data_IF_487472295087
#
_entry.id   IF_487472295087
#
_cell.length_a   1.000
_cell.length_b   1.000
_cell.length_c   1.000
_cell.angle_alpha   90.00
_cell.angle_beta   90.00
_cell.angle_gamma   90.00
#
_symmetry.space_group_name_H-M   'P 1'
#
loop_
_entity.id
_entity.type
_entity.pdbx_description
1 polymer ?
#
# COMPACT_ATOMS: atom_id res chain seq x y z
N UNK A 1 82.39 62.61 -62.49
CA UNK A 1 82.98 61.27 -61.62
C UNK A 1 82.59 61.18 -60.40
N UNK A 2 81.06 60.76 -60.26
CA UNK A 2 81.45 59.66 -58.78
C UNK A 2 81.35 60.70 -57.78
N UNK A 3 80.04 60.51 -56.76
CA UNK A 3 79.67 59.14 -56.07
C UNK A 3 78.45 59.13 -55.55
N UNK A 4 77.41 58.62 -55.21
CA UNK A 4 77.72 56.88 -54.49
C UNK A 4 75.94 57.23 -53.27
N UNK A 5 75.63 56.44 -53.00
CA UNK A 5 74.55 55.99 -51.99
C UNK A 5 73.06 56.67 -51.75
N UNK A 6 72.17 56.25 -51.78
CA UNK A 6 71.70 55.01 -50.91
C UNK A 6 70.53 54.66 -51.33
N UNK A 7 69.96 53.27 -51.56
CA UNK A 7 68.70 52.86 -51.41
C UNK A 7 67.81 52.34 -50.37
N UNK A 8 67.03 52.59 -49.77
CA UNK A 8 65.79 52.40 -49.05
C UNK A 8 65.56 51.34 -49.61
N UNK A 9 65.44 50.17 -48.79
CA UNK A 9 64.90 48.93 -48.96
C UNK A 9 63.54 48.40 -47.77
N UNK A 10 62.21 48.96 -47.62
CA UNK A 10 61.96 48.80 -46.67
C UNK A 10 60.80 47.03 -46.74
N UNK A 11 61.63 46.40 -45.97
CA UNK A 11 61.29 44.92 -46.07
C UNK A 11 59.53 44.97 -45.36
N UNK A 12 57.98 44.00 -45.78
CA UNK A 12 57.34 44.24 -44.88
C UNK A 12 56.85 43.61 -43.98
N UNK A 13 56.55 43.81 -43.14
CA UNK A 13 55.68 43.84 -42.22
C UNK A 13 54.02 43.23 -41.92
N UNK A 14 53.95 42.00 -41.98
CA UNK A 14 52.20 41.81 -42.35
C UNK A 14 52.33 40.31 -41.66
N UNK A 15 50.97 39.98 -40.29
CA UNK A 15 50.85 38.48 -40.72
C UNK A 15 51.07 37.86 -39.29
N UNK A 16 50.68 38.65 -38.33
CA UNK A 16 50.50 37.37 -36.99
C UNK A 16 49.61 37.75 -36.28
N UNK A 17 48.99 38.71 -36.24
CA UNK A 17 47.77 39.43 -35.16
C UNK A 17 46.45 38.53 -35.73
N UNK A 18 46.11 38.46 -36.62
CA UNK A 18 44.46 37.71 -37.41
C UNK A 18 44.31 36.31 -37.20
N UNK A 19 45.13 35.67 -37.04
CA UNK A 19 45.19 34.26 -36.81
C UNK A 19 44.57 33.93 -35.14
N UNK A 20 45.40 34.04 -34.19
CA UNK A 20 45.24 33.86 -33.11
C UNK A 20 44.08 34.92 -32.24
N UNK A 21 43.33 35.62 -32.96
CA UNK A 21 41.90 35.98 -32.32
C UNK A 21 41.20 35.50 -33.25
N UNK A 22 41.06 34.80 -34.42
CA UNK A 22 39.97 33.50 -34.90
C UNK A 22 40.22 32.32 -34.09
N UNK A 23 41.30 31.57 -33.97
CA UNK A 23 41.00 30.54 -33.15
C UNK A 23 40.68 30.85 -31.22
N UNK A 24 40.82 32.13 -30.54
CA UNK A 24 40.46 32.38 -29.23
C UNK A 24 38.88 32.49 -29.45
N UNK A 25 38.20 33.14 -30.64
CA UNK A 25 36.75 33.30 -31.06
C UNK A 25 35.84 31.81 -30.99
N UNK A 26 36.54 31.36 -31.89
CA UNK A 26 36.41 29.73 -32.45
C UNK A 26 35.95 28.85 -31.02
N UNK A 27 37.09 28.94 -30.21
CA UNK A 27 37.14 28.26 -29.06
C UNK A 27 36.20 28.55 -27.90
N UNK A 28 35.86 29.70 -27.80
CA UNK A 28 34.68 30.87 -26.92
C UNK A 28 33.61 29.55 -27.74
N UNK A 29 33.16 30.37 -28.71
CA UNK A 29 31.86 29.39 -29.52
C UNK A 29 32.09 27.89 -29.14
N UNK A 30 32.80 27.30 -29.45
CA UNK A 30 32.48 25.98 -29.33
C UNK A 30 32.17 25.25 -27.36
N UNK A 31 33.20 26.21 -26.77
CA UNK A 31 32.59 26.14 -25.24
C UNK A 31 30.98 27.04 -24.80
N UNK A 32 30.68 27.49 -25.75
CA UNK A 32 29.00 28.21 -25.49
C UNK A 32 27.91 27.15 -26.06
N UNK A 33 28.44 26.75 -27.70
CA UNK A 33 27.67 25.57 -27.48
C UNK A 33 27.88 24.17 -27.32
N UNK A 34 28.54 23.64 -27.03
CA UNK A 34 28.77 23.00 -25.57
C UNK A 34 27.75 22.80 -24.09
N UNK A 35 27.86 24.01 -23.90
CA UNK A 35 27.29 24.14 -22.80
C UNK A 35 25.58 24.36 -22.90
N UNK A 36 25.42 25.37 -24.09
CA UNK A 36 24.13 25.30 -24.39
C UNK A 36 23.42 23.75 -24.69
N UNK A 37 23.95 23.05 -25.06
CA UNK A 37 23.63 21.60 -25.29
C UNK A 37 23.50 20.59 -23.75
N UNK A 38 24.43 21.21 -23.18
CA UNK A 38 24.69 20.31 -22.09
C UNK A 38 23.44 20.90 -20.75
N UNK A 39 22.90 21.84 -21.13
CA UNK A 39 21.87 22.87 -20.47
C UNK A 39 20.33 21.93 -21.33
N UNK A 40 20.39 21.90 -22.43
CA UNK A 40 19.08 21.22 -23.04
C UNK A 40 19.28 20.08 -22.83
N UNK A 41 20.00 19.37 -22.88
CA UNK A 41 20.05 17.82 -22.36
C UNK A 41 19.75 17.54 -20.36
N UNK A 42 20.22 18.55 -19.70
CA UNK A 42 19.48 18.67 -18.38
C UNK A 42 18.19 18.70 -18.51
N UNK A 43 17.58 19.69 -19.28
CA UNK A 43 15.70 19.82 -19.10
C UNK A 43 15.39 18.66 -19.43
N UNK A 44 15.86 18.29 -20.60
CA UNK A 44 15.20 16.73 -21.28
C UNK A 44 14.98 15.44 -20.40
N UNK A 45 15.81 15.67 -19.04
CA UNK A 45 15.68 14.49 -18.09
C UNK A 45 14.79 15.32 -17.35
N UNK A 46 14.56 16.16 -16.90
CA UNK A 46 13.58 16.73 -15.77
C UNK A 46 11.93 16.35 -16.12
N UNK A 47 11.95 16.65 -17.78
CA UNK A 47 10.44 16.42 -18.40
C UNK A 47 10.11 14.71 -18.63
N UNK A 48 11.21 13.76 -18.28
CA UNK A 48 10.81 12.38 -18.48
C UNK A 48 10.59 11.68 -17.22
N UNK A 49 10.47 12.97 -16.23
CA UNK A 49 9.84 12.37 -14.70
C UNK A 49 8.34 12.02 -14.88
N UNK A 50 7.88 10.68 -15.13
CA UNK A 50 6.31 10.35 -15.27
C UNK A 50 6.24 9.70 -13.74
N UNK A 51 5.21 10.33 -13.12
CA UNK A 51 4.90 10.32 -11.96
C UNK A 51 3.94 8.79 -12.00
N UNK A 52 4.30 7.36 -11.69
CA UNK A 52 3.41 6.41 -12.07
C UNK A 52 3.02 6.68 -10.62
N UNK A 53 1.33 6.55 -10.74
CA UNK A 53 0.40 6.54 -9.30
C UNK A 53 0.32 5.05 -10.19
N UNK A 54 1.00 4.29 -9.08
CA UNK A 54 0.44 3.08 -8.54
C UNK A 54 -1.06 3.05 -8.12
N UNK A 55 -1.90 2.62 -8.76
CA UNK A 55 -3.10 1.98 -8.78
C UNK A 55 -3.10 1.25 -7.36
N UNK A 56 -3.12 1.90 -6.53
CA UNK A 56 -2.97 0.90 -4.96
C UNK A 56 -4.31 0.06 -4.63
N UNK A 57 -4.35 -1.13 -5.55
CA UNK A 57 -5.64 -2.26 -5.51
C UNK A 57 -5.79 -3.00 -4.39
N UNK A 58 -6.41 -2.35 -3.36
CA UNK A 58 -6.61 -3.38 -2.10
C UNK A 58 -7.22 -4.43 -2.55
N UNK A 59 -6.60 -5.75 -2.22
CA UNK A 59 -6.62 -7.25 -2.17
C UNK A 59 -7.94 -7.58 -1.43
N UNK A 60 -8.97 -8.31 -2.51
CA UNK A 60 -10.06 -9.07 -1.72
C UNK A 60 -9.72 -9.79 -0.35
N UNK A 61 -10.32 -9.19 0.84
CA UNK A 61 -9.79 -10.03 1.93
C UNK A 61 -10.02 -11.77 2.07
N UNK A 62 -9.56 -12.30 2.45
CA UNK A 62 -9.42 -14.08 2.54
C UNK A 62 -9.61 -14.48 3.85
N UNK A 63 -10.78 -14.82 4.24
CA UNK A 63 -10.54 -15.63 5.84
C UNK A 63 -10.66 -16.69 5.87
N UNK A 64 -10.36 -17.50 4.91
CA UNK A 64 -10.61 -19.03 4.91
C UNK A 64 -9.64 -20.15 6.10
N UNK A 65 -10.20 -20.98 6.36
CA UNK A 65 -8.93 -21.19 7.47
C UNK A 65 -9.77 -21.51 8.91
N UNK A 66 -9.28 -22.05 10.06
CA UNK A 66 -10.32 -22.33 11.15
C UNK A 66 -9.34 -21.43 12.09
N UNK A 67 -10.56 -20.69 13.23
CA UNK A 67 -10.09 -19.32 13.18
C UNK A 67 -10.79 -19.97 15.14
N UNK A 68 -9.83 -19.76 16.05
CA UNK A 68 -9.99 -19.96 17.60
C UNK A 68 -10.54 -18.29 18.18
N UNK A 69 -10.64 -18.63 19.67
CA UNK A 69 -11.03 -17.35 20.72
C UNK A 69 -9.85 -16.65 21.17
N UNK A 70 -9.12 -15.95 21.10
CA UNK A 70 -8.04 -15.03 21.22
C UNK A 70 -8.98 -13.92 22.29
N UNK A 71 -9.67 -13.29 22.19
CA UNK A 71 -10.68 -12.93 23.35
C UNK A 71 -12.01 -12.89 23.06
N UNK A 72 -12.40 -11.86 24.06
CA UNK A 72 -14.39 -12.13 24.20
C UNK A 72 -14.29 -10.88 25.09
N UNK A 73 -15.30 -9.93 24.68
CA UNK A 73 -15.62 -8.90 25.55
C UNK A 73 -17.19 -8.79 25.40
N UNK A 74 -17.44 -8.85 26.66
CA UNK A 74 -18.89 -9.20 26.82
C UNK A 74 -19.10 -7.59 28.10
N UNK A 75 -20.40 -6.68 27.23
CA UNK A 75 -20.89 -5.73 27.44
C UNK A 75 -19.90 -4.71 28.27
N UNK A 76 -18.61 -4.44 27.45
CA UNK A 76 -17.38 -4.10 27.46
C UNK A 76 -16.68 -4.51 28.39
N UNK A 77 -16.80 -5.49 28.95
CA UNK A 77 -15.74 -6.16 30.01
C UNK A 77 -14.97 -7.35 29.37
N UNK A 78 -13.55 -7.34 29.77
CA UNK A 78 -12.97 -8.54 28.97
C UNK A 78 -13.13 -9.76 29.31
N UNK A 79 -14.17 -10.70 28.81
CA UNK A 79 -14.23 -12.26 29.85
C UNK A 79 -12.85 -13.10 29.75
N UNK A 80 -11.92 -13.00 29.13
CA UNK A 80 -11.06 -13.55 28.38
C UNK A 80 -10.73 -14.49 29.34
N UNK A 81 -9.87 -14.04 30.62
CA UNK A 81 -9.31 -14.87 31.67
C UNK A 81 -10.37 -15.55 33.01
N UNK A 82 -11.75 -15.62 32.40
CA UNK A 82 -12.67 -15.95 33.44
C UNK A 82 -13.24 -17.54 33.11
N UNK A 83 -12.94 -17.83 31.73
CA UNK A 83 -12.87 -19.57 31.34
C UNK A 83 -12.12 -19.45 30.05
N UNK A 84 -12.05 -21.24 29.87
CA UNK A 84 -11.55 -21.56 28.84
C UNK A 84 -12.31 -21.67 27.51
N UNK A 85 -12.24 -21.05 26.62
CA UNK A 85 -12.91 -20.94 25.26
C UNK A 85 -11.94 -21.83 24.12
N UNK A 86 -11.10 -22.14 24.44
CA UNK A 86 -10.49 -23.25 23.43
C UNK A 86 -10.91 -23.81 22.44
N UNK A 87 -12.25 -24.43 23.32
CA UNK A 87 -13.29 -25.84 22.35
C UNK A 87 -13.89 -25.22 21.18
N UNK A 88 -13.82 -23.86 21.38
CA UNK A 88 -14.44 -23.01 20.49
C UNK A 88 -13.89 -22.75 19.38
N UNK A 89 -14.50 -23.29 18.00
CA UNK A 89 -13.95 -22.22 17.07
C UNK A 89 -14.70 -22.33 15.67
N UNK A 90 -14.33 -21.44 14.84
CA UNK A 90 -15.53 -21.19 13.60
C UNK A 90 -14.44 -21.84 12.38
N UNK A 91 -14.46 -22.45 11.42
CA UNK A 91 -14.24 -22.76 9.89
C UNK A 91 -14.75 -21.99 9.13
N UNK A 92 -13.98 -21.63 8.45
CA UNK A 92 -14.76 -20.69 7.09
C UNK A 92 -13.98 -21.16 5.67
N UNK A 93 -14.51 -21.66 5.02
CA UNK A 93 -13.85 -22.15 3.84
C UNK A 93 -14.32 -21.39 2.55
N UNK A 94 -13.52 -21.98 1.42
CA UNK A 94 -13.44 -21.09 0.16
C UNK A 94 -14.30 -21.05 -0.38
N UNK A 95 -15.69 -21.94 -0.57
CA UNK A 95 -16.72 -21.93 -1.48
C UNK A 95 -18.07 -21.10 -0.45
N UNK A 96 -17.26 -20.53 0.74
CA UNK A 96 -18.31 -19.41 1.66
C UNK A 96 -19.37 -19.84 2.38
N UNK A 97 -18.86 -21.21 2.53
CA UNK A 97 -19.41 -22.11 3.91
C UNK A 97 -18.89 -21.97 5.42
N UNK A 98 -19.91 -22.10 6.78
CA UNK A 98 -18.76 -22.07 7.64
C UNK A 98 -19.61 -23.53 8.20
N UNK A 99 -18.50 -23.97 9.36
CA UNK A 99 -18.93 -24.53 10.46
C UNK A 99 -18.60 -23.79 12.06
N UNK A 100 -19.04 -24.39 13.26
CA UNK A 100 -18.79 -24.24 14.68
C UNK A 100 -18.62 -25.25 15.39
N UNK A 101 -17.49 -25.38 15.58
CA UNK A 101 -17.30 -26.68 16.86
C UNK A 101 -17.25 -26.00 18.20
N UNK A 102 -17.70 -26.65 19.42
CA UNK A 102 -17.85 -26.16 20.27
C UNK A 102 -19.07 -25.38 20.64
N UNK A 103 -19.31 -25.20 22.29
CA UNK A 103 -20.13 -24.63 22.28
C UNK A 103 -20.76 -23.03 23.01
N UNK A 104 -20.52 -22.26 22.52
CA UNK A 104 -20.76 -20.86 22.78
C UNK A 104 -21.96 -19.86 22.48
N UNK A 105 -22.32 -18.93 23.20
CA UNK A 105 -22.81 -18.08 22.88
C UNK A 105 -22.28 -17.14 21.79
N UNK A 106 -22.85 -17.53 20.31
CA UNK A 106 -22.09 -16.76 19.20
C UNK A 106 -23.33 -17.03 18.13
N UNK A 107 -23.59 -15.56 17.32
CA UNK A 107 -24.55 -14.86 16.75
C UNK A 107 -25.28 -15.55 15.96
N UNK A 108 -25.01 -17.10 15.54
CA UNK A 108 -25.83 -17.97 14.84
C UNK A 108 -25.07 -19.46 16.11
N UNK A 109 -25.92 -20.60 15.74
CA UNK A 109 -25.68 -22.01 16.71
C UNK A 109 -25.27 -23.21 15.72
N UNK A 110 -25.49 -22.85 14.45
CA UNK A 110 -25.22 -23.88 13.39
C UNK A 110 -24.37 -23.32 12.52
N UNK A 111 -23.98 -24.29 11.95
CA UNK A 111 -23.43 -24.07 9.90
C UNK A 111 -23.99 -23.13 9.66
N UNK A 112 -23.47 -23.06 8.07
CA UNK A 112 -24.43 -22.43 6.81
C UNK A 112 -23.30 -21.39 5.67
N UNK A 113 -24.02 -20.68 5.42
CA UNK A 113 -23.12 -19.64 4.45
C UNK A 113 -22.86 -18.64 5.38
N UNK A 114 -21.65 -17.84 4.66
CA UNK A 114 -21.35 -16.07 4.84
C UNK A 114 -20.74 -15.81 4.18
N UNK A 115 -20.97 -14.24 3.63
CA UNK A 115 -21.07 -13.11 2.83
C UNK A 115 -20.27 -12.05 3.74
N UNK A 116 -19.52 -11.10 2.87
CA UNK A 116 -19.53 -9.85 3.68
C UNK A 116 -20.73 -9.09 2.85
N UNK A 117 -20.32 -7.69 3.51
CA UNK A 117 -21.29 -6.58 2.73
C UNK A 117 -20.79 -5.91 1.49
N UNK A 118 -19.78 -6.06 1.57
CA UNK A 118 -18.87 -4.96 0.49
C UNK A 118 -17.79 -6.29 0.05
N UNK A 119 -17.06 -6.98 -0.92
CA UNK A 119 -16.40 -7.66 -1.34
C UNK A 119 -14.52 -7.01 -1.27
N UNK A 120 -14.62 -5.54 -0.87
CA UNK A 120 -13.21 -4.91 -1.23
C UNK A 120 -13.18 -4.04 0.50
N UNK A 121 -14.16 -4.15 0.82
CA UNK A 121 -13.90 -2.83 1.89
C UNK A 121 -15.15 -3.20 3.39
N UNK A 122 -14.93 -4.31 3.62
CA UNK A 122 -15.88 -5.18 4.52
C UNK A 122 -15.64 -4.81 5.75
N UNK A 123 -17.10 -4.58 6.14
CA UNK A 123 -17.78 -3.63 7.64
C UNK A 123 -18.49 -4.67 8.62
N UNK A 124 -19.20 -5.23 7.69
CA UNK A 124 -20.24 -6.55 8.32
C UNK A 124 -20.14 -8.02 7.64
N UNK A 125 -20.75 -9.09 8.27
CA UNK A 125 -20.88 -10.54 7.55
C UNK A 125 -22.31 -10.77 7.86
N UNK A 126 -22.99 -11.12 6.59
CA UNK A 126 -23.67 -12.07 7.10
C UNK A 126 -23.73 -13.45 7.05
N UNK A 127 -24.38 -13.76 8.22
CA UNK A 127 -24.46 -15.29 8.71
C UNK A 127 -25.92 -16.19 7.94
N UNK A 128 -26.03 -16.81 7.31
CA UNK A 128 -27.23 -17.71 6.95
C UNK A 128 -26.89 -19.01 7.62
N UNK A 129 -27.56 -19.42 8.60
CA UNK A 129 -27.73 -20.47 9.16
C UNK A 129 -28.70 -21.83 8.66
N UNK A 130 -28.15 -22.97 8.43
CA UNK A 130 -28.91 -23.82 8.12
C UNK A 130 -30.25 -24.11 8.55
N UNK A 131 -30.39 -23.64 9.69
CA UNK A 131 -31.37 -23.80 10.57
C UNK A 131 -32.42 -22.24 10.90
N UNK A 132 -32.32 -21.53 10.06
CA UNK A 132 -32.61 -20.30 11.11
C UNK A 132 -32.57 -18.84 10.11
N UNK A 133 -32.44 -17.65 10.15
CA UNK A 133 -33.03 -16.69 9.31
C UNK A 133 -31.47 -16.00 9.19
N UNK A 134 -31.09 -15.63 8.21
CA UNK A 134 -30.00 -14.49 8.11
C UNK A 134 -29.69 -13.27 8.79
N UNK A 135 -28.90 -13.54 9.70
CA UNK A 135 -28.11 -12.10 10.51
C UNK A 135 -26.89 -11.85 10.36
N UNK A 136 -27.24 -10.50 10.53
CA UNK A 136 -25.69 -9.34 10.14
C UNK A 136 -24.80 -9.24 11.29
N UNK A 137 -23.42 -9.26 11.74
CA UNK A 137 -22.52 -8.98 12.56
C UNK A 137 -21.67 -7.55 12.17
N UNK A 138 -21.34 -6.68 12.80
CA UNK A 138 -19.80 -6.24 12.93
C UNK A 138 -18.66 -6.68 12.94
N UNK A 139 -17.91 -6.15 11.70
CA UNK A 139 -16.63 -7.06 11.07
C UNK A 139 -15.73 -6.01 11.48
N UNK A 140 -14.60 -6.45 11.69
CA UNK A 140 -13.54 -5.79 12.24
C UNK A 140 -11.91 -6.80 11.71
N UNK A 141 -10.57 -6.20 11.59
CA UNK A 141 -10.07 -7.02 11.47
C UNK A 141 -8.21 -6.25 12.41
N UNK A 142 -8.49 -6.25 13.34
CA UNK A 142 -7.40 -5.86 13.77
C UNK A 142 -6.24 -6.42 14.03
N UNK A 143 -5.30 -5.39 13.66
CA UNK A 143 -3.50 -6.40 13.17
C UNK A 143 -3.09 -6.22 14.85
N UNK A 144 -2.59 -7.71 16.02
CA UNK A 144 -1.86 -7.51 17.19
C UNK A 144 -0.73 -8.63 16.89
N UNK A 145 0.33 -7.78 16.51
CA UNK A 145 1.75 -7.87 16.42
C UNK A 145 2.08 -7.71 15.22
N UNK A 146 2.16 -9.22 14.42
CA UNK A 146 2.37 -9.02 13.04
C UNK A 146 1.33 -10.10 12.44
N UNK A 147 0.16 -10.60 13.39
CA UNK A 147 -1.04 -11.56 12.77
C UNK A 147 -2.19 -10.75 12.52
N UNK A 148 -2.60 -11.09 11.46
CA UNK A 148 -4.16 -10.38 11.31
C UNK A 148 -5.09 -10.98 11.83
N UNK A 149 -6.20 -10.64 12.78
CA UNK A 149 -7.39 -11.23 13.50
C UNK A 149 -8.72 -10.78 13.15
N UNK A 150 -9.46 -11.53 13.37
CA UNK A 150 -10.91 -11.34 12.86
C UNK A 150 -11.79 -10.83 14.15
N UNK A 151 -11.89 -9.79 14.49
CA UNK A 151 -13.28 -9.43 15.29
C UNK A 151 -14.40 -9.26 14.97
N UNK A 152 -15.43 -10.39 15.05
CA UNK A 152 -17.02 -10.08 15.33
C UNK A 152 -17.95 -9.60 16.66
N UNK A 153 -18.51 -8.42 16.16
CA UNK A 153 -19.37 -7.78 17.28
C UNK A 153 -20.86 -8.30 17.28
N UNK A 154 -22.00 -8.57 17.96
CA UNK A 154 -22.96 -9.10 18.03
C UNK A 154 -23.64 -8.97 19.06
N UNK A 155 -25.07 -8.64 19.04
CA UNK A 155 -26.09 -8.62 20.32
C UNK A 155 -26.51 -10.00 20.49
N UNK A 156 -27.06 -10.63 21.32
CA UNK A 156 -27.51 -11.68 21.56
C UNK A 156 -28.26 -11.59 23.15
N UNK A 157 -29.50 -12.29 23.17
CA UNK A 157 -30.57 -12.40 24.15
C UNK A 157 -31.93 -11.80 24.05
N UNK A 158 -32.72 -11.51 24.56
CA UNK A 158 -34.15 -11.00 24.28
C UNK A 158 -33.94 -9.23 24.49
N UNK A 159 -35.07 -8.71 23.94
CA UNK A 159 -34.88 -6.77 23.49
C UNK A 159 -35.18 -6.41 24.84
N UNK A 160 -34.54 -5.57 25.15
CA UNK A 160 -34.63 -4.66 26.18
C UNK A 160 -33.38 -4.75 26.92
N UNK A 161 -33.77 -4.76 28.26
CA UNK A 161 -32.42 -5.04 29.27
C UNK A 161 -31.76 -6.57 29.19
N UNK A 162 -32.12 -7.45 28.87
CA UNK A 162 -31.53 -8.61 28.60
C UNK A 162 -30.81 -8.97 27.32
N UNK A 163 -29.92 -8.30 26.69
CA UNK A 163 -29.65 -7.89 25.68
C UNK A 163 -27.93 -8.26 26.18
N UNK A 164 -27.41 -8.81 25.80
CA UNK A 164 -25.78 -8.45 25.80
C UNK A 164 -24.90 -8.43 24.61
N UNK A 165 -24.40 -7.83 24.83
CA UNK A 165 -23.14 -7.38 23.33
C UNK A 165 -22.25 -8.29 23.51
N UNK A 166 -21.34 -8.71 22.40
CA UNK A 166 -20.25 -9.71 22.53
C UNK A 166 -19.37 -8.79 21.52
N UNK A 167 -17.83 -8.57 21.73
CA UNK A 167 -16.87 -8.56 20.68
C UNK A 167 -16.06 -9.63 21.01
N UNK A 168 -16.25 -10.34 19.91
CA UNK A 168 -15.37 -11.96 19.66
C UNK A 168 -13.95 -11.37 18.57
N UNK A 169 -13.22 -11.49 19.38
CA UNK A 169 -11.57 -11.67 18.17
C UNK A 169 -11.43 -12.93 18.40
N UNK A 170 -11.20 -12.87 17.04
CA UNK A 170 -10.07 -14.75 16.75
C UNK A 170 -8.67 -14.79 15.69
N UNK A 171 -8.31 -15.44 16.32
CA UNK A 171 -6.44 -16.10 15.51
C UNK A 171 -6.87 -16.78 14.57
N UNK A 172 -6.36 -17.09 13.94
CA UNK A 172 -6.07 -18.04 12.63
C UNK A 172 -5.41 -19.26 13.40
N UNK A 173 -6.00 -20.41 14.03
CA UNK A 173 -5.27 -21.78 14.48
C UNK A 173 -4.18 -21.66 13.77
N UNK A 174 -3.05 -21.94 14.72
CA UNK A 174 -1.70 -22.55 13.88
C UNK A 174 -1.88 -24.05 13.60
N UNK A 175 -1.25 -24.30 12.70
CA UNK A 175 -1.11 -25.64 12.27
C UNK A 175 -0.35 -26.59 12.89
#
# INVERSE_FOLDING_TARGET
>A
MGISAARNFQAGRFGAKSGLLNKLNMSIHIKNIKIQFFCIAILSVMAACKTNKSELIEPQKDISGTWQIAKIVQNGIDITPYADYSAFSITFNKDNTYSLSGELPFIVNSGGTWNFNDPQYPFSMLFRPTDGNAISSKLAFPIVGSKYQLGISFIKGCPGNYQNTYQYTFKLADK
#
